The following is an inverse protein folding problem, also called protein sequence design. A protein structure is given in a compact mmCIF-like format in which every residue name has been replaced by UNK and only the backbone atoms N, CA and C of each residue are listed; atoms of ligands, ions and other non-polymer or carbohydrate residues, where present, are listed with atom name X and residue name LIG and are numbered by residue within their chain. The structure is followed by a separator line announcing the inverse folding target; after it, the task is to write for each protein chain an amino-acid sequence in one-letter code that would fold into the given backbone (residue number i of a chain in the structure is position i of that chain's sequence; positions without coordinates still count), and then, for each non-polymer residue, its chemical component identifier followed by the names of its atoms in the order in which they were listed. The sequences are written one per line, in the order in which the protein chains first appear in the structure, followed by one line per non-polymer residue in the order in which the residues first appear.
data_IF_356075539670
#
_entry.id   IF_356075539670
#
_cell.length_a   1.000
_cell.length_b   1.000
_cell.length_c   1.000
_cell.angle_alpha   90.00
_cell.angle_beta   90.00
_cell.angle_gamma   90.00
#
_symmetry.space_group_name_H-M   'P 1'
#
loop_
_entity.id
_entity.type
_entity.pdbx_description
1 polymer ?
#
# COMPACT_ATOMS: atom_id res chain seq x y z
N UNK A 1 28.26 -10.93 -1.41
CA UNK A 1 29.28 -9.53 -1.65
C UNK A 1 30.54 -10.04 -0.71
N UNK A 2 31.50 -10.13 -1.24
CA UNK A 2 32.81 -10.42 -0.47
C UNK A 2 33.70 -9.49 0.36
N UNK A 3 32.83 -8.83 1.32
CA UNK A 3 33.65 -7.78 2.24
C UNK A 3 34.67 -8.74 3.24
N UNK A 4 34.54 -9.38 3.80
CA UNK A 4 35.26 -10.43 4.08
C UNK A 4 36.66 -10.32 4.20
N UNK A 5 36.95 -10.60 2.93
CA UNK A 5 38.85 -10.74 2.28
C UNK A 5 39.44 -9.71 2.62
N UNK A 6 38.70 -8.40 2.25
CA UNK A 6 39.36 -7.09 2.33
C UNK A 6 39.46 -6.98 3.88
N UNK A 7 39.34 -7.27 4.67
CA UNK A 7 39.79 -6.63 6.29
C UNK A 7 40.16 -7.83 7.03
N UNK A 8 40.36 -8.91 6.49
CA UNK A 8 41.45 -9.77 6.62
C UNK A 8 42.85 -9.80 5.88
N UNK A 9 42.65 -8.82 4.42
CA UNK A 9 44.18 -8.03 4.08
C UNK A 9 44.33 -7.09 4.94
N UNK A 10 43.85 -5.98 5.23
CA UNK A 10 44.40 -4.78 6.12
C UNK A 10 45.11 -5.51 7.37
N UNK A 11 44.10 -6.10 7.86
CA UNK A 11 44.59 -6.33 9.28
C UNK A 11 46.27 -7.55 9.06
N UNK A 12 46.38 -8.09 8.26
CA UNK A 12 47.53 -8.70 7.98
C UNK A 12 48.88 -7.62 7.63
N UNK A 13 47.98 -6.81 6.68
CA UNK A 13 49.13 -6.07 6.30
C UNK A 13 49.63 -5.06 7.44
N UNK A 14 48.94 -4.96 8.10
CA UNK A 14 49.21 -3.80 9.57
C UNK A 14 49.98 -4.66 10.55
N UNK A 15 49.94 -6.05 10.71
CA UNK A 15 50.97 -7.04 11.52
C UNK A 15 52.28 -6.86 10.95
N UNK A 16 52.34 -7.19 9.46
CA UNK A 16 53.41 -7.07 8.85
C UNK A 16 54.36 -5.55 9.08
N UNK A 17 53.56 -4.69 9.00
CA UNK A 17 54.32 -3.25 9.11
C UNK A 17 54.76 -3.05 10.48
N UNK A 18 54.02 -3.59 11.81
CA UNK A 18 54.58 -3.61 13.00
C UNK A 18 55.68 -4.60 13.18
N UNK A 19 55.81 -5.53 12.20
CA UNK A 19 57.10 -6.25 12.52
C UNK A 19 58.59 -5.42 12.09
N UNK A 20 57.62 -5.20 10.85
CA UNK A 20 59.19 -4.06 9.96
C UNK A 20 59.44 -2.85 10.84
N UNK A 21 58.58 -2.57 11.15
CA UNK A 21 58.89 -1.38 12.45
C UNK A 21 59.80 -2.03 13.82
N UNK A 22 59.77 -2.87 14.18
CA UNK A 22 60.21 -3.46 15.45
C UNK A 22 61.81 -3.61 14.60
N UNK A 23 61.53 -4.37 13.67
CA UNK A 23 63.24 -5.07 13.10
C UNK A 23 63.99 -3.44 13.06
N UNK A 24 63.30 -2.91 12.20
CA UNK A 24 64.17 -1.77 11.67
C UNK A 24 64.56 -1.08 13.27
N UNK A 25 63.63 -0.72 14.47
CA UNK A 25 64.30 -0.67 15.86
C UNK A 25 65.26 -1.01 16.20
N UNK A 26 65.43 -2.19 15.89
CA UNK A 26 66.30 -3.32 16.35
C UNK A 26 67.60 -2.86 15.87
N UNK A 27 67.43 -2.85 14.33
CA UNK A 27 68.90 -2.27 13.19
C UNK A 27 69.38 -0.88 13.77
N UNK A 28 68.27 0.07 14.51
CA UNK A 28 68.35 1.28 14.83
C UNK A 28 69.75 1.67 16.07
N UNK A 29 69.16 0.30 17.07
CA UNK A 29 69.77 -0.10 18.30
C UNK A 29 71.51 -0.23 18.12
N UNK A 30 71.75 -1.57 17.39
CA UNK A 30 72.89 -1.87 16.76
C UNK A 30 73.57 -1.02 16.30
N UNK A 31 73.43 -0.20 15.28
CA UNK A 31 74.31 1.01 14.41
C UNK A 31 74.77 1.92 15.49
N UNK A 32 73.35 2.51 16.69
CA UNK A 32 74.15 3.21 17.84
C UNK A 32 74.94 2.67 18.62
N UNK A 33 75.21 1.52 18.69
CA UNK A 33 75.94 0.76 19.07
C UNK A 33 77.59 0.58 18.59
N UNK A 34 77.31 0.27 17.01
CA UNK A 34 78.21 0.02 16.38
C UNK A 34 78.75 1.52 16.69
N UNK A 35 78.29 2.18 16.59
CA UNK A 35 78.64 4.13 15.82
C UNK A 35 79.23 4.00 17.19
N UNK A 36 78.96 4.09 18.37
CA UNK A 36 79.80 4.41 19.93
C UNK A 36 80.71 3.53 20.21
N UNK A 37 81.06 2.18 19.80
CA UNK A 37 82.37 1.60 19.53
C UNK A 37 83.22 2.17 18.52
N UNK A 38 83.19 2.35 17.61
CA UNK A 38 83.86 3.08 16.11
C UNK A 38 84.24 4.66 16.73
N UNK A 39 83.65 5.42 17.77
CA UNK A 39 83.79 6.48 18.07
C UNK A 39 85.34 6.76 19.56
N UNK A 40 84.98 5.28 20.04
CA UNK A 40 85.90 4.72 21.26
C UNK A 40 86.93 4.77 20.30
N UNK A 41 86.89 3.65 19.80
CA UNK A 41 88.12 2.88 18.92
C UNK A 41 89.13 4.76 17.71
N UNK A 42 88.46 6.03 17.65
CA UNK A 42 88.75 6.77 17.03
C UNK A 42 89.39 7.65 18.15
N UNK A 43 88.49 7.84 19.30
CA UNK A 43 89.52 8.71 20.36
C UNK A 43 90.86 7.84 20.45
N UNK A 44 91.06 6.81 20.23
CA UNK A 44 92.47 5.59 20.71
C UNK A 44 92.84 5.23 19.64
N UNK A 45 92.65 6.28 18.42
CA UNK A 45 93.61 6.53 17.42
C UNK A 45 93.61 5.16 16.39
N UNK A 46 92.81 4.18 16.69
CA UNK A 46 92.95 3.13 15.60
C UNK A 46 91.47 2.92 14.63
N UNK A 47 90.51 4.03 14.03
CA UNK A 47 89.53 4.39 13.76
C UNK A 47 90.21 4.81 12.29
N UNK A 48 89.54 4.61 11.47
CA UNK A 48 89.81 4.99 9.80
C UNK A 48 88.30 6.38 9.93
N UNK A 49 88.39 7.27 9.09
CA UNK A 49 87.45 8.08 9.07
C UNK A 49 86.37 7.50 7.80
N UNK A 50 87.05 6.96 7.02
CA UNK A 50 86.30 5.94 6.09
C UNK A 50 84.70 4.87 7.17
N UNK A 51 85.22 4.71 7.72
CA UNK A 51 84.28 3.83 8.79
C UNK A 51 83.19 4.65 9.55
N UNK A 52 84.04 6.02 10.03
CA UNK A 52 82.72 6.85 10.35
C UNK A 52 81.84 7.12 9.55
N UNK A 53 82.45 7.71 8.15
CA UNK A 53 81.15 7.93 7.03
C UNK A 53 79.92 6.83 6.61
N UNK A 54 80.69 5.86 6.40
CA UNK A 54 79.76 4.92 6.23
C UNK A 54 78.77 4.00 7.39
N UNK A 55 78.98 4.44 8.52
CA UNK A 55 77.87 4.60 9.93
C UNK A 55 76.98 5.96 9.80
N UNK A 56 77.51 6.45 9.44
CA UNK A 56 76.73 8.20 9.38
C UNK A 56 75.74 7.80 7.96
N UNK A 57 76.11 7.22 6.74
CA UNK A 57 75.06 6.62 6.12
C UNK A 57 74.46 6.12 6.20
N UNK A 58 74.30 4.67 7.31
CA UNK A 58 73.79 3.83 7.41
C UNK A 58 72.70 4.27 8.22
N UNK A 59 72.82 5.43 9.24
CA UNK A 59 72.18 5.89 10.14
C UNK A 59 70.89 6.71 9.42
N UNK A 60 71.60 7.61 7.69
CA UNK A 60 70.67 8.41 7.23
C UNK A 60 69.67 7.51 6.74
N UNK A 61 69.75 6.65 5.93
CA UNK A 61 69.26 4.95 5.61
C UNK A 61 67.94 4.88 6.26
N UNK A 62 68.57 4.45 7.78
CA UNK A 62 67.62 4.08 8.50
C UNK A 62 66.31 4.88 9.15
N UNK A 63 66.55 5.93 9.50
CA UNK A 63 66.06 7.16 9.59
C UNK A 63 64.99 7.34 8.44
N UNK A 64 65.58 6.92 7.22
CA UNK A 64 64.70 7.67 5.81
C UNK A 64 63.45 6.39 6.14
N UNK A 65 64.10 5.22 5.91
CA UNK A 65 63.04 4.12 6.09
C UNK A 65 61.96 4.19 7.44
N UNK A 66 62.92 4.22 8.30
CA UNK A 66 61.45 5.02 9.30
C UNK A 66 60.57 5.90 9.36
N UNK A 67 60.76 6.97 8.63
CA UNK A 67 60.00 8.14 8.15
C UNK A 67 58.94 7.47 7.00
N UNK A 68 59.33 6.58 5.96
CA UNK A 68 58.59 5.64 4.94
C UNK A 68 57.76 5.08 5.38
N UNK A 69 58.26 3.86 6.47
CA UNK A 69 57.20 3.14 7.65
C UNK A 69 56.05 3.10 8.15
N UNK A 70 56.58 5.15 8.63
CA UNK A 70 55.82 5.73 9.51
C UNK A 70 54.67 6.17 8.39
N UNK A 71 54.23 6.82 7.85
CA UNK A 71 53.06 6.92 6.75
C UNK A 71 52.57 6.31 5.78
N UNK A 72 53.29 5.06 5.99
CA UNK A 72 53.14 3.48 5.53
C UNK A 72 51.61 3.23 6.56
N UNK A 73 52.13 2.85 7.41
CA UNK A 73 51.34 2.62 8.77
C UNK A 73 49.78 3.51 8.92
N UNK A 74 50.52 4.52 8.50
CA UNK A 74 49.46 5.65 8.55
C UNK A 74 48.49 5.98 7.89
N UNK A 75 48.47 5.26 6.27
CA UNK A 75 47.65 5.10 5.45
C UNK A 75 46.79 3.90 5.13
N UNK A 76 47.74 2.74 6.02
CA UNK A 76 46.85 1.51 6.21
C UNK A 76 46.07 1.49 7.50
N UNK A 77 46.33 2.21 8.18
CA UNK A 77 45.35 2.24 9.23
C UNK A 77 43.82 3.45 9.01
N UNK A 78 44.31 4.06 8.31
CA UNK A 78 43.19 5.07 7.80
C UNK A 78 42.62 4.54 6.80
N UNK A 79 42.95 3.23 6.10
CA UNK A 79 41.80 2.68 5.02
C UNK A 79 41.14 1.24 6.00
N UNK A 80 42.26 0.82 7.24
CA UNK A 80 41.40 -0.23 7.83
C UNK A 80 40.16 0.57 8.79
N UNK A 81 39.99 1.52 9.24
CA UNK A 81 39.39 2.91 9.66
C UNK A 81 38.08 2.77 8.55
N UNK A 82 38.20 3.15 7.21
CA UNK A 82 37.48 3.17 6.40
C UNK A 82 36.75 2.17 5.93
N UNK A 83 37.21 0.89 5.75
CA UNK A 83 36.95 -0.44 5.49
C UNK A 83 35.40 -0.74 6.37
N UNK A 84 36.50 -0.43 7.93
CA UNK A 84 35.15 -0.66 9.20
C UNK A 84 34.05 0.01 9.08
N UNK A 85 34.06 1.15 9.04
CA UNK A 85 32.92 2.16 8.59
C UNK A 85 32.14 1.83 7.66
N UNK A 86 32.56 1.28 6.06
CA UNK A 86 31.91 1.03 5.84
C UNK A 86 31.01 -0.33 5.88
N UNK A 87 31.63 -1.20 6.15
CA UNK A 87 31.22 -2.15 6.56
C UNK A 87 29.83 -2.32 7.59
N UNK A 88 29.70 -1.46 8.88
CA UNK A 88 28.38 -0.48 9.69
C UNK A 88 27.86 -0.29 8.83
N UNK A 89 28.02 0.49 7.43
CA UNK A 89 26.75 1.43 6.76
C UNK A 89 26.27 0.33 6.15
N UNK A 90 26.88 -0.85 5.37
CA UNK A 90 26.20 -1.84 4.88
C UNK A 90 25.49 -2.88 5.69
N UNK A 91 25.92 -2.95 7.04
CA UNK A 91 25.01 -4.11 7.84
C UNK A 91 24.01 -3.35 8.49
N UNK A 92 23.95 -1.78 8.25
CA UNK A 92 22.81 -0.92 8.75
C UNK A 92 22.12 -1.14 7.58
N UNK A 93 22.51 -0.88 6.18
CA UNK A 93 21.66 -0.90 4.91
C UNK A 93 20.94 -2.68 4.62
N UNK A 94 21.48 -3.60 4.87
CA UNK A 94 20.89 -5.00 5.23
C UNK A 94 19.92 -5.09 6.07
N UNK A 95 20.08 -4.52 7.32
CA UNK A 95 18.97 -4.72 8.13
C UNK A 95 17.91 -3.96 7.87
N UNK A 96 17.81 -2.89 7.49
CA UNK A 96 16.83 -1.84 6.75
C UNK A 96 16.10 -2.80 5.19
N UNK A 97 16.85 -3.11 5.00
CA UNK A 97 16.39 -4.06 3.31
C UNK A 97 15.41 -5.26 4.09
N UNK A 98 15.91 -5.96 4.96
CA UNK A 98 15.65 -6.81 5.30
C UNK A 98 14.08 -6.91 6.29
N UNK A 99 13.91 -5.46 6.79
CA UNK A 99 12.89 -5.35 7.50
C UNK A 99 12.29 -4.45 6.68
N UNK A 100 12.08 -3.89 5.71
CA UNK A 100 11.42 -3.45 4.31
C UNK A 100 10.83 -4.60 3.81
N UNK A 101 11.09 -5.71 4.00
CA UNK A 101 10.83 -6.62 2.79
C UNK A 101 10.04 -7.56 3.85
N UNK A 102 9.77 -7.75 5.59
CA UNK A 102 8.91 -8.09 6.14
C UNK A 102 7.63 -7.30 5.92
N UNK A 103 7.79 -5.96 5.90
CA UNK A 103 6.82 -5.13 5.95
C UNK A 103 6.03 -5.32 4.52
N UNK A 104 6.70 -5.53 3.35
CA UNK A 104 5.95 -5.79 2.23
C UNK A 104 5.43 -7.24 1.84
N UNK A 105 5.50 -8.09 2.73
CA UNK A 105 5.09 -9.62 2.58
C UNK A 105 4.00 -9.37 3.54
N UNK A 106 3.76 -8.47 4.95
CA UNK A 106 2.30 -7.89 5.77
C UNK A 106 1.37 -7.55 4.67
N UNK A 107 1.81 -6.71 4.04
CA UNK A 107 1.02 -5.82 3.16
C UNK A 107 0.39 -6.37 1.75
N UNK A 108 0.91 -7.80 1.23
CA UNK A 108 0.78 -8.45 0.26
C UNK A 108 -0.76 -9.16 0.72
N UNK A 109 -0.50 -9.60 2.03
CA UNK A 109 -1.39 -10.55 2.29
C UNK A 109 -2.97 -9.41 3.04
N UNK A 110 -2.50 -8.39 3.41
CA UNK A 110 -3.72 -7.88 3.52
C UNK A 110 -4.56 -7.22 2.51
N UNK A 111 -3.50 -6.95 1.21
CA UNK A 111 -4.70 -6.50 -0.08
C UNK A 111 -4.85 -7.78 -0.54
N UNK A 112 -4.65 -8.99 -0.38
CA UNK A 112 -5.63 -10.66 -0.81
C UNK A 112 -6.60 -10.50 0.17
N UNK A 113 -6.86 -10.00 1.84
CA UNK A 113 -7.68 -10.05 2.17
C UNK A 113 -8.80 -9.63 2.09
N UNK A 114 -8.28 -7.98 1.93
CA UNK A 114 -9.52 -6.45 1.63
C UNK A 114 -10.04 -6.93 0.51
N UNK A 115 -9.12 -7.69 -0.59
CA UNK A 115 -9.83 -8.03 -1.96
C UNK A 115 -11.17 -8.99 -2.15
N UNK A 116 -10.56 -10.13 -1.25
CA UNK A 116 -11.89 -11.01 -0.97
C UNK A 116 -13.52 -10.43 -0.13
N UNK A 117 -13.05 -9.96 0.98
CA UNK A 117 -13.62 -9.03 1.60
C UNK A 117 -14.51 -8.11 0.80
N UNK A 118 -14.59 -7.33 -0.20
CA UNK A 118 -14.63 -6.96 -1.11
C UNK A 118 -15.57 -7.35 -2.24
N UNK A 119 -14.75 -9.17 -2.36
CA UNK A 119 -15.93 -9.64 -3.59
C UNK A 119 -16.83 -10.32 -2.80
N UNK A 120 -16.75 -10.83 -1.87
CA UNK A 120 -17.77 -11.45 -0.89
C UNK A 120 -19.52 -10.31 -0.93
N UNK A 121 -18.44 -8.81 -0.25
CA UNK A 121 -19.63 -7.65 -0.46
C UNK A 121 -20.89 -7.30 -1.57
N UNK A 122 -19.79 -7.65 -2.33
CA UNK A 122 -20.55 -7.30 -4.29
C UNK A 122 -21.53 -8.84 -3.97
N UNK A 123 -20.74 -10.09 -4.12
CA UNK A 123 -21.61 -11.34 -4.41
C UNK A 123 -23.18 -11.15 -3.44
N UNK A 124 -22.90 -11.07 -1.77
CA UNK A 124 -24.19 -10.55 -1.08
C UNK A 124 -25.18 -9.47 -1.50
N UNK A 125 -24.60 -8.24 -1.97
CA UNK A 125 -25.60 -7.57 -2.67
C UNK A 125 -26.25 -8.11 -3.77
N UNK A 126 -25.45 -8.88 -4.99
CA UNK A 126 -26.57 -9.13 -5.83
C UNK A 126 -27.72 -10.18 -5.92
N UNK A 127 -27.11 -11.28 -4.46
CA UNK A 127 -28.45 -11.94 -3.97
C UNK A 127 -29.18 -11.48 -3.32
N UNK A 128 -28.96 -10.28 -2.88
CA UNK A 128 -30.20 -9.87 -1.75
C UNK A 128 -31.38 -8.94 -3.11
N UNK A 129 -30.83 -8.53 -3.53
CA UNK A 129 -31.58 -8.22 -4.65
C UNK A 129 -32.82 -8.82 -5.53
N UNK A 130 -32.42 -10.38 -5.22
CA UNK A 130 -32.98 -11.15 -6.38
C UNK A 130 -33.71 -12.29 -5.12
N UNK A 131 -33.66 -12.17 -3.65
CA UNK A 131 -34.39 -13.09 -2.68
C UNK A 131 -35.35 -12.44 -2.11
N UNK A 132 -35.34 -10.76 -2.47
CA UNK A 132 -36.04 -9.85 -1.92
C UNK A 132 -37.59 -10.14 -1.97
N UNK A 133 -38.28 -10.44 -1.32
CA UNK A 133 -40.23 -11.04 -1.61
C UNK A 133 -41.01 -9.45 -1.53
N UNK A 134 -41.77 -9.66 -2.39
CA UNK A 134 -42.20 -8.04 -3.21
C UNK A 134 -43.37 -7.82 -1.78
N UNK A 135 -42.61 -6.33 -1.67
CA UNK A 135 -43.62 -5.72 -0.55
C UNK A 135 -44.67 -5.59 -0.82
N UNK A 136 -45.69 -5.78 -0.23
CA UNK A 136 -47.05 -5.79 -0.19
C UNK A 136 -47.77 -4.54 0.69
N UNK A 137 -48.77 -3.64 -0.07
CA UNK A 137 -49.46 -2.59 0.81
C UNK A 137 -51.19 -3.09 1.07
N UNK A 138 -51.32 -3.19 1.91
CA UNK A 138 -53.07 -3.53 1.91
C UNK A 138 -53.72 -2.34 2.26
N UNK A 139 -54.76 -2.08 1.22
CA UNK A 139 -55.69 -0.34 0.77
C UNK A 139 -56.64 -0.69 1.26
N UNK A 140 -57.21 -0.87 2.57
CA UNK A 140 -58.96 -0.85 3.02
C UNK A 140 -59.62 0.45 2.61
N UNK A 141 -59.18 1.59 2.54
CA UNK A 141 -59.73 2.60 2.04
C UNK A 141 -60.84 2.51 0.80
N UNK A 142 -61.48 3.42 0.88
CA UNK A 142 -62.38 4.33 -0.52
C UNK A 142 -61.53 4.95 -1.41
N UNK A 143 -60.02 5.26 -1.11
CA UNK A 143 -59.04 6.72 -1.55
C UNK A 143 -58.63 6.51 -1.26
N UNK A 144 -56.67 6.40 -1.68
CA UNK A 144 -55.70 6.44 -1.98
C UNK A 144 -54.97 7.21 -2.47
N UNK A 145 -53.91 8.17 -2.01
CA UNK A 145 -53.07 8.30 -3.11
C UNK A 145 -51.33 8.15 -3.04
N UNK A 146 -51.17 7.48 -4.30
CA UNK A 146 -49.91 7.18 -4.67
C UNK A 146 -49.08 7.58 -3.98
N UNK A 147 -47.69 7.24 -3.08
CA UNK A 147 -46.63 7.83 -2.24
C UNK A 147 -45.31 7.42 -3.39
N UNK A 148 -44.24 8.85 -3.44
CA UNK A 148 -43.15 8.40 -3.86
C UNK A 148 -42.62 7.33 -3.24
N UNK A 149 -42.32 7.09 -2.17
CA UNK A 149 -41.90 5.65 -1.60
C UNK A 149 -42.73 4.51 -1.67
N UNK A 150 -43.57 4.18 -2.57
CA UNK A 150 -44.51 2.92 -2.87
C UNK A 150 -43.62 2.68 -4.39
N UNK A 151 -42.58 3.01 -4.65
CA UNK A 151 -42.10 2.36 -6.01
C UNK A 151 -41.90 1.21 -5.56
N UNK A 152 -41.81 0.13 -7.10
CA UNK A 152 -41.60 -1.44 -6.89
C UNK A 152 -42.58 -2.01 -6.02
N UNK A 153 -43.62 -1.61 -5.27
CA UNK A 153 -44.44 -2.16 -4.22
C UNK A 153 -45.38 -2.62 -4.85
N UNK A 154 -46.40 -3.55 -4.37
CA UNK A 154 -47.44 -4.45 -4.95
C UNK A 154 -48.83 -3.43 -3.78
N UNK A 155 -49.78 -3.17 -4.39
CA UNK A 155 -51.28 -2.71 -3.83
C UNK A 155 -52.18 -3.17 -4.02
N UNK A 156 -52.42 -3.67 -2.75
CA UNK A 156 -53.64 -4.70 -2.85
C UNK A 156 -54.74 -4.01 -1.83
N UNK A 157 -55.73 -3.68 -3.00
CA UNK A 157 -56.77 -3.02 -2.58
C UNK A 157 -58.07 -3.97 -1.83
N UNK A 158 -58.58 -3.61 -0.97
CA UNK A 158 -59.43 -4.39 -0.87
C UNK A 158 -61.32 -4.07 0.06
N UNK A 159 -61.41 -2.99 -0.56
CA UNK A 159 -62.51 -2.08 -0.06
C UNK A 159 -63.69 -2.98 -0.92
N UNK A 160 -64.78 -2.90 -0.37
CA UNK A 160 -65.98 -3.71 -1.33
C UNK A 160 -66.79 -2.61 -2.15
N UNK A 161 -66.44 -1.28 -1.59
CA UNK A 161 -67.09 -0.19 -2.49
C UNK A 161 -66.18 0.17 -3.53
N UNK A 162 -66.34 1.34 -4.45
CA UNK A 162 -65.18 1.75 -5.22
C UNK A 162 -64.26 2.24 -4.99
N UNK A 163 -62.80 2.31 -5.12
CA UNK A 163 -61.75 3.06 -4.81
C UNK A 163 -61.14 3.93 -5.78
N UNK A 164 -61.23 5.45 -5.27
CA UNK A 164 -60.55 5.80 -5.90
C UNK A 164 -59.21 6.12 -5.81
N UNK A 165 -57.93 6.07 -6.83
CA UNK A 165 -56.48 6.15 -6.25
C UNK A 165 -56.09 7.36 -7.20
N UNK A 166 -55.62 8.36 -6.35
CA UNK A 166 -55.06 9.90 -6.89
C UNK A 166 -53.60 9.49 -7.65
N UNK A 167 -53.21 10.00 -9.04
CA UNK A 167 -51.66 9.51 -9.47
C UNK A 167 -51.37 11.21 -9.50
N UNK A 168 -50.54 11.46 -8.74
CA UNK A 168 -49.73 12.44 -8.40
C UNK A 168 -48.80 12.93 -9.72
N UNK A 169 -48.85 14.43 -9.71
CA UNK A 169 -48.25 14.97 -11.25
C UNK A 169 -47.13 15.04 -11.36
N UNK A 170 -46.50 14.76 -10.11
CA UNK A 170 -44.83 14.98 -9.71
C UNK A 170 -44.40 14.13 -9.21
N UNK A 171 -44.76 12.59 -9.39
CA UNK A 171 -44.66 11.13 -10.03
C UNK A 171 -43.04 11.32 -11.02
N UNK A 172 -41.94 10.79 -10.36
CA UNK A 172 -40.86 11.05 -11.24
C UNK A 172 -41.10 10.06 -12.19
N UNK A 173 -40.19 9.89 -13.64
CA UNK A 173 -39.50 9.51 -14.80
C UNK A 173 -39.37 7.76 -14.11
N UNK A 174 -39.91 6.45 -14.18
CA UNK A 174 -39.47 5.23 -14.06
C UNK A 174 -40.26 5.00 -12.85
N UNK A 175 -41.28 5.40 -12.31
CA UNK A 175 -41.95 5.66 -10.64
C UNK A 175 -42.60 3.97 -11.04
N UNK A 176 -42.86 3.29 -10.33
CA UNK A 176 -43.90 2.47 -11.26
C UNK A 176 -44.49 1.09 -9.50
N UNK A 177 -45.57 0.67 -10.20
CA UNK A 177 -46.17 -0.30 -8.94
C UNK A 177 -47.40 -1.37 -9.57
N UNK A 178 -47.22 -2.35 -8.74
CA UNK A 178 -48.27 -3.52 -9.12
C UNK A 178 -49.21 -3.37 -8.37
N UNK A 179 -50.65 -3.44 -8.75
CA UNK A 179 -51.76 -3.50 -8.15
C UNK A 179 -52.82 -4.48 -8.44
N UNK A 180 -53.85 -5.17 -7.42
CA UNK A 180 -54.77 -6.04 -7.25
C UNK A 180 -55.76 -5.16 -6.41
N UNK A 181 -57.19 -5.32 -7.32
CA UNK A 181 -58.48 -5.20 -6.58
C UNK A 181 -58.84 -6.37 -6.27
N UNK A 182 -58.76 -6.64 -4.69
CA UNK A 182 -58.79 -8.02 -4.02
C UNK A 182 -60.36 -8.01 -3.36
N UNK A 183 -60.82 -6.53 -3.31
CA UNK A 183 -62.16 -6.20 -2.44
C UNK A 183 -63.61 -6.33 -3.82
N UNK A 184 -64.48 -6.57 -3.35
CA UNK A 184 -65.83 -6.10 -4.32
C UNK A 184 -65.89 -5.06 -5.54
N UNK A 185 -65.10 -3.79 -4.79
CA UNK A 185 -65.27 -2.49 -5.47
C UNK A 185 -64.27 -2.77 -6.48
N UNK A 186 -64.29 -1.37 -7.05
CA UNK A 186 -63.57 -1.24 -8.81
C UNK A 186 -62.66 -0.31 -7.91
N UNK A 187 -61.68 -0.23 -8.26
CA UNK A 187 -60.33 0.68 -8.72
C UNK A 187 -60.59 1.79 -9.57
N UNK A 188 -60.44 3.37 -9.28
CA UNK A 188 -60.18 4.37 -10.37
C UNK A 188 -59.39 4.62 -10.15
N UNK A 189 -58.43 4.93 -11.39
CA UNK A 189 -57.40 5.62 -11.77
C UNK A 189 -57.41 6.79 -12.72
N UNK A 190 -57.70 7.98 -12.13
CA UNK A 190 -57.96 8.86 -12.48
C UNK A 190 -56.41 9.62 -13.65
N UNK A 191 -56.61 9.72 -14.81
CA UNK A 191 -55.29 11.02 -15.49
C UNK A 191 -54.31 9.70 -15.77
N UNK A 192 -54.59 8.10 -15.57
CA UNK A 192 -53.74 6.98 -16.31
C UNK A 192 -54.36 7.10 -17.70
N UNK A 193 -52.83 6.46 -18.42
CA UNK A 193 -53.50 6.24 -20.25
C UNK A 193 -53.03 5.02 -20.38
N UNK A 194 -53.93 4.45 -21.53
CA UNK A 194 -53.91 2.69 -21.96
C UNK A 194 -54.44 3.13 -23.23
N UNK A 195 -54.20 1.92 -24.47
CA UNK A 195 -54.55 1.57 -25.12
C UNK A 195 -56.24 1.50 -25.31
N UNK A 196 -57.10 1.02 -24.35
CA UNK A 196 -58.21 1.62 -24.36
C UNK A 196 -58.91 2.21 -23.93
N UNK A 197 -57.98 3.57 -23.46
CA UNK A 197 -58.44 4.52 -22.69
C UNK A 197 -59.94 4.12 -21.23
N UNK A 198 -59.13 2.54 -20.58
CA UNK A 198 -60.03 2.56 -19.36
C UNK A 198 -59.71 3.01 -18.47
N UNK A 199 -60.58 3.47 -17.32
CA UNK A 199 -60.26 4.10 -15.98
C UNK A 199 -60.03 3.53 -15.00
N UNK A 200 -60.55 2.02 -14.91
CA UNK A 200 -61.22 1.28 -13.66
C UNK A 200 -60.88 0.13 -13.97
N UNK A 201 -60.49 -0.43 -12.72
CA UNK A 201 -60.03 -2.34 -12.75
C UNK A 201 -61.24 -2.97 -12.94
N UNK A 202 -61.24 -3.98 -13.52
CA UNK A 202 -62.80 -5.01 -14.58
C UNK A 202 -63.48 -5.10 -13.10
N UNK A 203 -62.71 -5.77 -12.65
CA UNK A 203 -63.48 -6.90 -11.10
C UNK A 203 -63.19 -7.09 -10.04
N UNK A 204 -63.35 -7.58 -9.48
CA UNK A 204 -62.23 -8.40 -8.31
C UNK A 204 -61.81 -9.27 -8.73
N UNK A 205 -60.56 -9.74 -8.16
CA UNK A 205 -59.56 -10.09 -8.60
C UNK A 205 -58.70 -9.31 -9.46
N UNK A 206 -58.92 -8.31 -10.17
CA UNK A 206 -58.31 -7.74 -11.79
C UNK A 206 -57.22 -7.80 -11.00
N UNK A 207 -55.77 -7.56 -11.79
CA UNK A 207 -54.76 -7.10 -11.51
C UNK A 207 -53.51 -6.38 -12.43
N UNK A 208 -53.14 -5.56 -12.46
CA UNK A 208 -52.02 -4.82 -13.61
C UNK A 208 -50.92 -3.75 -12.59
N UNK A 209 -50.42 -2.73 -13.56
CA UNK A 209 -49.60 -2.32 -13.14
C UNK A 209 -49.15 -0.54 -13.93
N UNK A 210 -49.16 -0.07 -12.72
CA UNK A 210 -48.54 1.53 -13.13
C UNK A 210 -47.54 2.07 -13.46
N UNK A 211 -46.94 2.69 -14.35
CA UNK A 211 -45.66 3.49 -14.27
C UNK A 211 -45.84 4.76 -15.28
N UNK A 212 -44.61 5.81 -14.61
CA UNK A 212 -44.67 6.95 -15.25
C UNK A 212 -43.85 6.86 -16.27
N UNK A 213 -44.45 7.20 -17.41
CA UNK A 213 -43.23 6.84 -18.30
C UNK A 213 -42.55 8.16 -19.08
N UNK A 214 -43.18 9.40 -18.48
CA UNK A 214 -42.21 10.78 -18.83
C UNK A 214 -42.76 11.80 -17.63
N UNK A 215 -42.27 12.26 -17.17
CA UNK A 215 -42.14 13.63 -16.02
C UNK A 215 -41.01 14.76 -15.97
N UNK A 216 -40.95 14.98 -17.52
CA UNK A 216 -39.37 15.92 -17.54
C UNK A 216 -39.69 17.23 -16.86
N UNK A 217 -40.53 17.76 -16.56
CA UNK A 217 -40.62 18.99 -15.67
C UNK A 217 -41.43 18.93 -14.44
N UNK A 218 -41.36 17.59 -13.98
CA UNK A 218 -42.19 17.03 -12.66
C UNK A 218 -43.38 17.62 -12.20
N UNK A 219 -44.49 18.25 -13.09
CA UNK A 219 -45.24 18.85 -13.04
C UNK A 219 -46.59 18.16 -13.73
N UNK A 220 -46.07 17.01 -14.31
CA UNK A 220 -46.95 16.62 -15.14
C UNK A 220 -46.64 15.25 -16.13
N UNK A 221 -47.16 14.23 -14.75
CA UNK A 221 -47.04 12.90 -15.29
C UNK A 221 -47.64 12.39 -15.89
N UNK A 222 -46.78 11.90 -17.23
CA UNK A 222 -47.94 10.68 -17.84
C UNK A 222 -47.64 9.13 -17.73
N UNK A 223 -48.72 8.69 -16.87
CA UNK A 223 -49.03 7.77 -16.40
C UNK A 223 -49.64 6.92 -17.38
N UNK A 224 -48.87 5.60 -17.64
CA UNK A 224 -49.05 4.35 -17.92
C UNK A 224 -50.00 3.01 -17.37
N UNK A 225 -51.04 2.80 -17.33
CA UNK A 225 -52.09 1.94 -16.39
C UNK A 225 -51.75 0.42 -17.52
N UNK A 226 -51.78 -0.76 -17.35
CA UNK A 226 -51.62 -1.87 -17.53
C UNK A 226 -52.53 -3.35 -16.99
N UNK A 227 -53.12 -3.82 -17.40
CA UNK A 227 -53.46 -5.08 -16.92
C UNK A 227 -55.14 -5.34 -17.25
N UNK A 228 -55.98 -5.72 -16.30
CA UNK A 228 -57.38 -6.18 -16.13
C UNK A 228 -58.43 -4.84 -15.99
N UNK A 229 -58.43 -3.77 -16.97
CA UNK A 229 -59.27 -2.95 -17.28
C UNK A 229 -60.66 -2.38 -17.48
N UNK A 230 -61.29 -1.61 -17.24
CA UNK A 230 -62.64 -1.72 -17.82
C UNK A 230 -63.19 -0.13 -17.75
N UNK A 231 -64.57 0.31 -18.38
CA UNK A 231 -64.84 1.52 -18.61
C UNK A 231 -64.99 2.38 -17.19
#
# INVERSE_FOLDING_TARGET
MTISTDVQGTASALAALDLANKALTDVAALLARATAENNRAAANGVATDAKIAVLADAQRAVDAAMSELSLLRNDVTAKAQAVATAQAAVAVAKATVDSTAEALEILAGQVEEDAAAAQNAATNAESLIVSAPVVRIVIPDTSYTLLAENIGKYHDFTAATAITVTLPANMPEGWHCGWAQLGAGRITFAGAHNALEMTKSAAKDAQGFLRVRDNAGGNAAYWLLSGEVAE
#
